data_IF_947230555336
#
_entry.id   IF_947230555336
#
_cell.length_a   1.000
_cell.length_b   1.000
_cell.length_c   1.000
_cell.angle_alpha   90.00
_cell.angle_beta   90.00
_cell.angle_gamma   90.00
#
_symmetry.space_group_name_H-M   'P 1'
#
loop_
_entity.id
_entity.type
_entity.pdbx_description
1 polymer ?
#
# COMPACT_ATOMS: atom_id res chain seq x y z
N UNK A 1 57.22 16.55 62.18
CA UNK A 1 57.37 15.17 62.16
C UNK A 1 56.47 14.15 62.46
N UNK A 2 55.93 13.02 61.89
CA UNK A 2 55.01 12.27 62.19
C UNK A 2 54.13 11.74 61.13
N UNK A 3 54.27 10.51 61.04
CA UNK A 3 53.27 9.53 59.90
C UNK A 3 52.02 9.31 60.14
N UNK A 4 51.44 9.26 59.40
CA UNK A 4 49.86 8.71 59.38
C UNK A 4 49.43 7.35 59.98
N UNK A 5 47.89 7.57 60.22
CA UNK A 5 47.26 6.45 60.37
C UNK A 5 45.82 6.06 59.40
N UNK A 6 46.16 4.87 58.91
CA UNK A 6 44.90 5.05 58.04
C UNK A 6 43.34 4.52 58.37
N UNK A 7 42.53 5.19 57.81
CA UNK A 7 41.26 5.00 57.85
C UNK A 7 40.60 4.90 56.95
N UNK A 8 40.08 3.54 56.51
CA UNK A 8 39.31 2.64 55.19
C UNK A 8 37.80 3.51 54.86
N UNK A 9 38.24 4.61 53.94
CA UNK A 9 36.34 5.02 53.85
C UNK A 9 35.80 3.71 53.02
N UNK A 10 35.19 3.34 53.30
CA UNK A 10 33.80 2.55 51.87
C UNK A 10 33.35 3.87 51.36
N UNK A 11 33.05 3.27 50.41
CA UNK A 11 32.33 4.07 49.47
C UNK A 11 31.65 3.48 48.73
N UNK A 12 29.98 3.79 48.44
CA UNK A 12 28.78 3.45 47.66
C UNK A 12 28.92 3.54 46.76
N UNK A 13 29.15 2.63 45.54
CA UNK A 13 29.16 2.97 44.00
C UNK A 13 27.66 2.84 43.72
N UNK A 14 26.49 3.35 44.11
CA UNK A 14 25.19 3.11 43.40
C UNK A 14 25.47 3.41 42.40
N UNK A 15 25.47 3.36 41.21
CA UNK A 15 24.72 3.92 40.13
C UNK A 15 23.57 4.31 39.72
N UNK A 16 23.49 5.64 40.10
CA UNK A 16 22.08 6.12 39.45
C UNK A 16 22.01 6.37 37.74
N UNK A 17 21.15 4.96 37.57
CA UNK A 17 20.78 5.43 36.05
C UNK A 17 20.26 6.88 35.99
N UNK A 18 20.30 7.52 34.79
CA UNK A 18 19.63 8.49 34.52
C UNK A 18 18.16 8.17 34.15
N UNK A 19 17.37 9.23 34.78
CA UNK A 19 15.76 9.25 34.36
C UNK A 19 15.16 8.26 33.12
N UNK A 20 16.15 9.04 32.05
CA UNK A 20 16.09 8.50 30.72
C UNK A 20 16.39 6.97 30.16
N UNK A 21 17.16 6.24 30.76
CA UNK A 21 17.84 5.03 31.08
C UNK A 21 16.73 4.15 31.74
N UNK A 22 16.28 4.72 33.32
CA UNK A 22 14.85 4.47 34.18
C UNK A 22 13.62 4.24 32.90
N UNK A 23 13.70 5.37 31.86
CA UNK A 23 12.09 5.20 31.00
C UNK A 23 12.85 4.24 30.13
N UNK A 24 13.35 4.18 29.54
CA UNK A 24 13.83 3.13 28.46
C UNK A 24 14.09 1.37 29.24
N UNK A 25 14.26 1.37 30.43
CA UNK A 25 14.07 0.02 30.97
C UNK A 25 12.66 -0.74 31.32
N UNK A 26 11.61 0.33 31.33
CA UNK A 26 10.39 -0.29 31.66
C UNK A 26 9.39 -0.28 30.52
N UNK A 27 10.28 -0.16 29.09
CA UNK A 27 9.27 -0.26 27.44
C UNK A 27 9.37 -1.59 27.40
N UNK A 28 8.38 -2.06 26.50
CA UNK A 28 7.99 -3.69 26.13
C UNK A 28 8.96 -3.68 24.83
N UNK A 29 9.42 -5.23 25.33
CA UNK A 29 10.71 -5.62 24.52
C UNK A 29 10.66 -5.48 22.52
N UNK A 30 9.09 -5.03 22.71
CA UNK A 30 8.84 -5.07 21.28
C UNK A 30 8.85 -3.11 21.07
N UNK A 31 9.23 -2.40 21.82
CA UNK A 31 9.66 -1.46 21.25
C UNK A 31 10.54 -0.67 20.40
N UNK A 32 10.23 -0.05 19.23
CA UNK A 32 11.24 0.02 18.56
C UNK A 32 12.60 1.42 19.30
N UNK A 33 13.76 1.01 19.21
CA UNK A 33 14.47 1.85 18.92
C UNK A 33 14.83 2.47 18.04
N UNK A 34 15.22 4.47 18.80
CA UNK A 34 15.71 4.74 17.53
C UNK A 34 16.65 4.73 16.25
N UNK A 35 17.49 4.01 16.13
CA UNK A 35 18.36 3.16 15.52
C UNK A 35 17.03 2.33 14.38
N UNK A 36 16.03 1.46 15.33
CA UNK A 36 15.53 0.44 14.07
C UNK A 36 14.34 1.23 13.37
N UNK A 37 14.22 2.54 14.05
CA UNK A 37 12.99 3.53 13.47
C UNK A 37 13.61 4.11 12.32
N UNK A 38 14.73 4.55 12.14
CA UNK A 38 15.80 4.95 11.63
C UNK A 38 15.95 4.31 10.22
N UNK A 39 15.72 2.63 10.28
CA UNK A 39 16.50 2.00 9.49
C UNK A 39 15.50 1.40 8.45
N UNK A 40 13.84 1.30 9.25
CA UNK A 40 12.78 1.10 8.71
C UNK A 40 12.64 3.11 8.00
N UNK A 41 12.65 4.11 8.14
CA UNK A 41 12.37 4.76 7.38
C UNK A 41 13.28 4.69 6.26
N UNK A 42 14.52 4.24 6.20
CA UNK A 42 15.77 4.71 5.24
C UNK A 42 15.27 3.62 3.93
N UNK A 43 14.80 1.84 4.64
CA UNK A 43 14.71 1.44 3.98
C UNK A 43 13.17 1.28 3.25
N UNK A 44 12.38 1.98 4.18
CA UNK A 44 10.93 1.66 3.39
C UNK A 44 10.79 3.32 2.33
N UNK A 45 12.10 4.33 2.49
CA UNK A 45 12.12 5.37 1.03
C UNK A 45 12.88 4.74 0.49
N UNK A 46 13.59 3.93 -0.08
CA UNK A 46 14.51 3.28 -0.88
C UNK A 46 13.01 2.28 -1.44
N UNK A 47 12.91 1.54 -1.03
CA UNK A 47 11.78 0.54 -1.19
C UNK A 47 10.73 1.44 -2.31
N UNK A 48 10.63 2.66 -1.50
CA UNK A 48 8.87 3.44 -2.45
C UNK A 48 10.08 4.33 -3.36
N UNK A 49 10.87 4.43 -3.39
CA UNK A 49 11.76 5.45 -4.06
C UNK A 49 12.03 4.46 -5.60
N UNK A 50 12.86 3.24 -5.43
CA UNK A 50 12.58 2.23 -6.62
C UNK A 50 10.89 2.37 -7.34
N UNK A 51 10.77 2.00 -6.63
CA UNK A 51 9.07 1.38 -6.97
C UNK A 51 8.48 2.43 -8.24
N UNK A 52 8.97 3.70 -6.94
CA UNK A 52 8.06 5.25 -7.41
C UNK A 52 8.77 5.27 -8.97
N UNK A 53 10.09 5.42 -9.23
CA UNK A 53 11.30 5.40 -10.27
C UNK A 53 11.13 4.27 -11.57
N UNK A 54 10.64 3.04 -11.09
CA UNK A 54 9.93 2.05 -12.07
C UNK A 54 8.84 2.72 -12.89
N UNK A 55 7.91 3.12 -11.76
CA UNK A 55 6.72 3.44 -12.58
C UNK A 55 6.81 4.54 -13.23
N UNK A 56 7.30 5.54 -13.03
CA UNK A 56 7.42 6.38 -13.65
C UNK A 56 8.13 6.66 -15.40
N UNK A 57 9.28 5.37 -14.99
CA UNK A 57 9.68 5.06 -16.36
C UNK A 57 8.81 4.64 -17.38
N UNK A 58 8.19 3.76 -16.59
CA UNK A 58 7.21 2.43 -17.15
C UNK A 58 5.99 3.52 -18.29
N UNK A 59 5.77 4.84 -17.57
CA UNK A 59 5.29 5.90 -18.01
C UNK A 59 5.13 6.51 -19.50
N UNK A 60 6.70 6.47 -19.33
CA UNK A 60 6.88 6.91 -20.63
C UNK A 60 6.19 8.77 -21.12
N UNK A 61 6.41 9.19 -19.91
CA UNK A 61 5.91 10.69 -19.96
C UNK A 61 6.51 11.63 -20.89
N UNK A 62 7.81 11.63 -21.07
CA UNK A 62 8.37 12.00 -22.39
C UNK A 62 8.15 11.88 -23.67
N UNK A 63 7.81 10.81 -24.07
CA UNK A 63 7.04 10.41 -24.99
C UNK A 63 5.34 10.90 -25.58
N UNK A 64 5.14 11.47 -24.15
CA UNK A 64 3.34 11.69 -24.63
C UNK A 64 3.41 13.57 -24.28
N UNK A 65 4.69 13.98 -23.44
CA UNK A 65 5.05 15.18 -23.72
C UNK A 65 5.30 15.82 -25.33
N UNK A 66 6.03 14.93 -25.93
CA UNK A 66 6.68 15.41 -27.14
C UNK A 66 5.42 15.33 -28.37
N UNK A 67 4.38 14.38 -27.77
CA UNK A 67 3.14 14.19 -28.79
C UNK A 67 2.27 15.08 -28.63
N UNK A 68 2.05 15.88 -27.41
CA UNK A 68 1.25 16.71 -26.94
C UNK A 68 1.95 17.59 -27.95
N UNK A 69 3.40 18.56 -28.10
CA UNK A 69 3.93 19.51 -28.66
C UNK A 69 3.54 19.17 -30.00
N UNK A 70 3.98 18.00 -31.22
CA UNK A 70 3.50 17.63 -32.47
C UNK A 70 1.82 18.18 -32.32
N UNK A 71 1.01 17.69 -31.82
CA UNK A 71 -0.28 18.03 -31.87
C UNK A 71 -0.37 19.83 -32.03
N UNK A 72 0.23 20.24 -30.66
CA UNK A 72 -0.09 21.76 -30.55
C UNK A 72 0.69 22.39 -31.74
N UNK A 73 1.69 22.33 -32.25
CA UNK A 73 2.16 22.51 -33.88
C UNK A 73 1.07 22.40 -34.79
N UNK A 74 0.24 21.40 -35.00
CA UNK A 74 -0.24 20.97 -36.14
C UNK A 74 -1.82 21.36 -35.98
N UNK A 75 -2.46 21.84 -34.83
CA UNK A 75 -3.72 21.93 -34.87
C UNK A 75 -4.29 23.86 -35.03
N UNK A 76 -5.18 23.95 -35.57
CA UNK A 76 -5.49 24.94 -35.47
C UNK A 76 -6.40 25.43 -34.51
N UNK A 77 -6.17 26.86 -34.10
CA UNK A 77 -6.59 27.59 -33.23
C UNK A 77 -8.44 27.91 -33.06
N UNK A 78 -8.90 28.03 -34.57
CA UNK A 78 -10.16 28.38 -34.89
C UNK A 78 -11.23 27.79 -34.49
N UNK A 79 -10.20 26.06 -34.61
CA UNK A 79 -11.21 24.65 -34.35
C UNK A 79 -11.43 24.58 -32.59
N UNK A 80 -10.31 25.16 -31.87
CA UNK A 80 -11.12 25.63 -30.15
C UNK A 80 -12.08 26.14 -30.08
N UNK A 81 -11.96 27.68 -31.11
CA UNK A 81 -12.88 28.38 -30.08
C UNK A 81 -14.30 28.30 -30.82
N UNK A 82 -14.43 27.52 -32.24
CA UNK A 82 -15.60 27.11 -32.59
C UNK A 82 -16.56 25.67 -32.03
N UNK A 83 -15.57 25.27 -31.45
CA UNK A 83 -16.13 23.63 -30.86
C UNK A 83 -16.18 24.23 -29.16
N UNK A 84 -15.57 25.63 -28.83
CA UNK A 84 -15.39 25.11 -27.19
C UNK A 84 -16.48 25.37 -26.16
N UNK A 85 -17.64 25.72 -26.67
CA UNK A 85 -19.10 25.56 -26.12
C UNK A 85 -19.51 24.01 -26.14
N UNK A 86 -19.22 23.14 -27.34
CA UNK A 86 -19.46 21.89 -27.60
C UNK A 86 -18.70 21.22 -26.29
N UNK A 87 -17.70 21.52 -26.21
CA UNK A 87 -16.78 20.21 -25.60
C UNK A 87 -15.88 20.97 -24.09
N UNK A 88 -17.27 21.95 -23.60
CA UNK A 88 -17.13 22.64 -22.48
C UNK A 88 -15.57 23.32 -22.28
N UNK A 89 -15.14 23.87 -23.04
CA UNK A 89 -14.02 25.37 -23.32
C UNK A 89 -14.73 26.97 -22.75
N UNK A 90 -14.19 26.90 -21.83
CA UNK A 90 -14.68 28.47 -21.47
C UNK A 90 -13.47 29.37 -22.30
N UNK A 91 -14.26 30.07 -23.27
CA UNK A 91 -13.35 31.25 -23.72
C UNK A 91 -12.69 31.98 -23.58
N UNK A 92 -12.77 32.35 -21.73
CA UNK A 92 -12.11 33.34 -21.18
C UNK A 92 -10.70 32.55 -20.87
N UNK A 93 -10.63 31.04 -20.44
CA UNK A 93 -9.74 30.39 -20.98
C UNK A 93 -8.37 30.49 -21.52
N UNK A 94 -9.40 30.13 -23.22
CA UNK A 94 -8.42 30.34 -24.43
C UNK A 94 -8.00 31.42 -24.46
N UNK A 95 -8.53 32.38 -24.18
CA UNK A 95 -8.09 34.45 -24.17
C UNK A 95 -7.00 34.09 -23.35
N UNK A 96 -6.72 33.86 -21.94
CA UNK A 96 -5.73 33.46 -21.24
C UNK A 96 -4.84 32.89 -21.85
N UNK A 97 -4.33 32.03 -22.21
CA UNK A 97 -3.88 31.10 -23.22
C UNK A 97 -2.64 31.93 -24.40
N UNK A 98 -3.81 32.70 -24.83
CA UNK A 98 -3.23 33.78 -25.66
C UNK A 98 -2.49 35.06 -25.01
N UNK A 99 -2.82 35.33 -24.04
CA UNK A 99 -2.46 36.61 -23.50
C UNK A 99 -1.13 36.45 -22.40
N UNK A 100 -0.68 34.92 -22.63
CA UNK A 100 0.10 34.54 -21.94
C UNK A 100 1.54 35.16 -22.46
N UNK A 101 2.32 35.29 -21.97
CA UNK A 101 3.72 35.81 -22.65
C UNK A 101 5.25 34.60 -22.13
N UNK A 102 5.65 34.07 -22.93
CA UNK A 102 5.12 33.59 -24.85
C UNK A 102 3.35 33.22 -24.62
N UNK A 103 2.61 33.49 -25.46
CA UNK A 103 1.84 32.56 -26.03
C UNK A 103 2.02 31.21 -26.18
N UNK A 104 0.41 30.59 -25.52
CA UNK A 104 0.52 29.23 -25.11
C UNK A 104 -0.50 28.50 -26.45
N UNK A 105 0.11 27.05 -26.73
CA UNK A 105 -0.83 26.49 -27.58
C UNK A 105 -2.01 25.91 -26.68
N UNK A 106 -3.33 26.08 -27.19
CA UNK A 106 -4.08 25.30 -26.69
C UNK A 106 -4.61 23.69 -26.32
N UNK A 107 -3.85 23.00 -27.39
CA UNK A 107 -3.56 21.59 -26.85
C UNK A 107 -2.42 21.33 -26.02
N UNK A 108 -1.84 21.95 -24.87
CA UNK A 108 -1.36 22.25 -23.80
C UNK A 108 -2.08 21.49 -22.27
N UNK A 109 -3.38 22.30 -23.10
CA UNK A 109 -4.50 22.60 -21.61
C UNK A 109 -5.76 21.72 -22.03
N UNK A 110 -6.04 21.80 -22.94
CA UNK A 110 -7.25 21.40 -23.47
C UNK A 110 -7.29 20.40 -24.66
N UNK A 111 -8.89 19.36 -24.89
CA UNK A 111 -8.45 18.74 -25.78
C UNK A 111 -9.64 18.27 -26.96
N UNK A 112 -9.38 18.18 -28.15
CA UNK A 112 -10.69 17.96 -28.85
C UNK A 112 -10.68 16.41 -28.86
N UNK A 113 -12.19 16.01 -28.79
CA UNK A 113 -12.41 14.98 -29.01
C UNK A 113 -12.03 13.44 -30.43
N UNK A 114 -11.97 14.21 -31.54
CA UNK A 114 -10.78 13.62 -32.43
C UNK A 114 -9.51 13.04 -32.19
N UNK A 115 -9.14 13.88 -31.20
CA UNK A 115 -7.58 13.72 -30.86
C UNK A 115 -7.34 12.58 -29.41
N UNK A 116 -8.21 12.39 -28.69
CA UNK A 116 -8.21 11.25 -28.13
C UNK A 116 -9.09 9.93 -28.64
N UNK A 117 -9.61 9.85 -29.89
CA UNK A 117 -10.13 9.01 -30.49
C UNK A 117 -8.47 8.62 -31.47
N UNK A 118 -7.90 9.16 -31.70
CA UNK A 118 -6.57 9.15 -32.94
C UNK A 118 -5.28 8.85 -32.05
N UNK A 119 -5.57 9.39 -30.35
CA UNK A 119 -4.14 9.49 -30.03
C UNK A 119 -4.78 9.00 -28.37
N UNK A 120 -5.61 7.55 -28.02
CA UNK A 120 -5.75 7.27 -26.70
C UNK A 120 -5.12 7.62 -25.42
N UNK A 121 -3.59 7.24 -25.36
CA UNK A 121 -2.99 7.31 -24.49
C UNK A 121 -2.70 8.84 -24.15
N UNK A 122 -3.21 9.83 -24.42
CA UNK A 122 -3.29 11.23 -24.06
C UNK A 122 -4.47 11.87 -23.14
N UNK A 123 -5.30 10.48 -23.17
CA UNK A 123 -6.58 10.60 -21.77
C UNK A 123 -5.65 10.84 -20.46
N UNK A 124 -4.69 9.75 -20.56
CA UNK A 124 -3.34 10.00 -19.30
C UNK A 124 -3.25 11.20 -19.07
N UNK A 125 -2.83 11.93 -20.41
CA UNK A 125 -2.56 13.50 -20.14
C UNK A 125 -2.87 14.24 -19.63
N UNK A 126 -4.40 14.57 -20.38
CA UNK A 126 -5.89 15.63 -19.85
C UNK A 126 -6.41 15.10 -18.92
N UNK A 127 -6.48 14.05 -17.93
CA UNK A 127 -7.30 13.35 -16.99
C UNK A 127 -6.34 14.42 -15.71
N UNK A 128 -4.90 13.86 -16.02
CA UNK A 128 -3.89 14.64 -14.89
C UNK A 128 -3.93 16.07 -15.06
N UNK A 129 -3.88 16.59 -15.92
CA UNK A 129 -4.23 18.12 -16.08
C UNK A 129 -5.69 18.55 -15.23
N UNK A 130 -6.24 17.97 -15.17
CA UNK A 130 -7.75 18.05 -14.63
C UNK A 130 -7.61 17.83 -13.50
N UNK A 131 -6.36 17.36 -12.56
CA UNK A 131 -6.44 17.24 -11.29
C UNK A 131 -7.71 15.70 -11.03
N UNK A 132 -7.88 14.65 -11.70
CA UNK A 132 -8.60 13.81 -12.00
C UNK A 132 -7.57 12.43 -11.74
N UNK A 133 -8.16 11.63 -10.27
CA UNK A 133 -7.54 10.18 -10.54
C UNK A 133 -8.58 9.08 -11.27
N UNK A 134 -7.89 7.95 -11.53
CA UNK A 134 -8.45 6.68 -12.42
C UNK A 134 -9.96 6.34 -11.12
N UNK A 135 -9.50 6.54 -9.99
CA UNK A 135 -10.90 6.03 -9.25
C UNK A 135 -11.95 7.12 -8.86
N UNK A 136 -11.33 8.24 -9.43
CA UNK A 136 -12.80 9.10 -9.63
C UNK A 136 -13.46 8.97 -10.89
N UNK A 137 -12.89 8.81 -11.68
CA UNK A 137 -13.14 8.58 -12.91
C UNK A 137 -14.21 7.37 -13.11
N UNK A 138 -13.57 6.39 -12.65
CA UNK A 138 -14.36 4.86 -12.25
C UNK A 138 -15.24 5.43 -11.73
N UNK A 139 -15.57 5.90 -10.50
CA UNK A 139 -16.82 6.41 -9.80
C UNK A 139 -18.03 7.23 -10.44
N UNK A 140 -17.45 8.08 -11.62
CA UNK A 140 -18.57 8.86 -12.04
C UNK A 140 -19.30 8.18 -13.47
N UNK A 141 -18.56 6.97 -13.92
CA UNK A 141 -18.81 6.29 -15.25
C UNK A 141 -17.86 6.50 -16.29
N UNK A 142 -16.72 7.14 -15.96
CA UNK A 142 -15.92 6.99 -17.13
C UNK A 142 -14.19 6.49 -16.93
N UNK A 143 -14.91 5.16 -16.58
CA UNK A 143 -13.10 4.36 -16.59
C UNK A 143 -12.48 4.78 -17.77
N UNK A 144 -11.29 5.20 -17.46
CA UNK A 144 -10.36 5.55 -18.06
C UNK A 144 -9.28 4.65 -18.96
N UNK A 145 -9.62 3.58 -18.10
CA UNK A 145 -8.33 2.60 -17.61
C UNK A 145 -7.45 2.05 -18.96
N UNK A 146 -8.30 1.48 -19.42
CA UNK A 146 -8.28 0.84 -20.78
C UNK A 146 -7.41 1.99 -22.32
N UNK A 147 -8.11 3.23 -21.96
CA UNK A 147 -7.59 3.71 -23.16
C UNK A 147 -6.17 4.48 -22.70
N UNK A 148 -6.21 4.31 -21.60
CA UNK A 148 -4.34 5.02 -21.07
C UNK A 148 -3.53 4.00 -21.35
N UNK A 149 -3.83 2.78 -21.42
CA UNK A 149 -2.94 1.59 -21.56
C UNK A 149 -2.82 1.46 -23.36
N UNK A 150 -3.38 2.04 -23.90
CA UNK A 150 -3.54 1.81 -25.44
C UNK A 150 -4.64 0.65 -25.83
N UNK A 151 -5.06 0.36 -25.23
CA UNK A 151 -5.41 -1.27 -25.89
C UNK A 151 -7.21 -1.39 -26.34
N UNK A 152 -7.51 0.02 -26.21
CA UNK A 152 -8.88 -0.28 -27.10
C UNK A 152 -9.10 1.89 -27.08
N UNK A 153 -9.43 1.76 -28.28
CA UNK A 153 -9.98 3.46 -28.95
C UNK A 153 -11.04 3.49 -28.23
N UNK A 154 -11.59 5.19 -27.71
CA UNK A 154 -12.97 5.28 -26.83
C UNK A 154 -13.64 5.85 -28.50
N UNK A 155 -15.07 5.34 -28.35
CA UNK A 155 -16.02 5.46 -29.24
C UNK A 155 -16.29 7.12 -28.88
N UNK A 156 -16.79 7.56 -29.98
CA UNK A 156 -17.23 9.43 -30.47
C UNK A 156 -17.71 9.78 -29.31
N UNK A 157 -18.92 9.17 -29.00
CA UNK A 157 -19.68 9.67 -27.62
C UNK A 157 -18.85 9.64 -26.67
N UNK A 158 -18.03 8.20 -26.10
CA UNK A 158 -17.03 8.18 -24.78
C UNK A 158 -15.83 9.77 -25.08
N UNK A 159 -14.67 9.92 -25.98
CA UNK A 159 -14.39 10.87 -26.27
C UNK A 159 -14.37 11.67 -26.01
N UNK A 160 -16.16 12.45 -26.69
CA UNK A 160 -16.65 13.82 -26.68
C UNK A 160 -16.80 14.02 -25.14
N UNK A 161 -17.52 12.96 -24.40
CA UNK A 161 -17.63 13.10 -22.25
C UNK A 161 -16.68 13.27 -22.09
N UNK A 162 -15.28 12.25 -22.34
CA UNK A 162 -14.44 12.77 -21.84
C UNK A 162 -13.37 14.36 -21.86
N UNK A 163 -13.36 14.75 -22.90
CA UNK A 163 -12.99 15.93 -23.70
C UNK A 163 -13.74 17.33 -22.93
N UNK A 164 -15.24 16.97 -23.08
CA UNK A 164 -15.88 18.23 -21.67
C UNK A 164 -15.73 18.03 -20.58
N UNK A 165 -15.44 17.02 -20.14
CA UNK A 165 -15.45 16.85 -18.88
C UNK A 165 -14.16 17.29 -18.16
N UNK A 166 -12.99 17.14 -19.35
CA UNK A 166 -12.00 17.59 -18.82
C UNK A 166 -11.24 19.13 -19.01
N UNK A 167 -11.86 19.65 -19.63
CA UNK A 167 -11.63 20.71 -20.59
C UNK A 167 -12.43 21.83 -19.79
N UNK A 168 -13.39 21.23 -19.33
CA UNK A 168 -14.94 22.41 -17.82
C UNK A 168 -13.84 22.84 -16.84
N UNK A 169 -13.35 21.15 -16.08
CA UNK A 169 -12.61 21.42 -14.70
C UNK A 169 -11.35 22.26 -15.53
N UNK A 170 -10.68 22.27 -16.55
CA UNK A 170 -9.22 22.93 -16.47
C UNK A 170 -9.48 24.03 -16.96
N UNK A 171 -10.30 24.83 -17.90
CA UNK A 171 -11.01 25.92 -18.03
C UNK A 171 -10.96 26.46 -16.63
N UNK A 172 -11.57 26.08 -15.41
CA UNK A 172 -11.86 26.73 -14.01
C UNK A 172 -10.16 27.09 -13.76
N UNK A 173 -9.88 25.62 -13.45
CA UNK A 173 -8.21 25.79 -13.15
C UNK A 173 -7.27 26.95 -13.61
N UNK A 174 -7.35 26.76 -15.39
CA UNK A 174 -6.40 28.24 -15.98
C UNK A 174 -7.15 29.20 -15.34
N UNK A 175 -8.65 29.60 -15.16
CA UNK A 175 -9.25 30.77 -14.52
C UNK A 175 -8.64 31.36 -13.70
N UNK A 176 -8.38 30.35 -12.52
CA UNK A 176 -7.90 30.62 -11.08
C UNK A 176 -6.74 30.56 -10.94
N UNK A 177 -5.26 30.38 -11.84
CA UNK A 177 -4.29 29.89 -11.39
C UNK A 177 -3.55 30.75 -12.51
N UNK A 178 -4.54 30.68 -14.04
CA UNK A 178 -3.39 31.38 -15.07
C UNK A 178 -2.74 30.62 -15.53
N UNK A 179 -1.49 30.64 -16.41
CA UNK A 179 -1.27 29.74 -17.71
C UNK A 179 0.22 30.03 -17.20
N UNK A 180 1.24 29.15 -18.12
CA UNK A 180 2.58 28.97 -18.75
C UNK A 180 3.07 28.29 -19.25
N UNK A 181 4.11 28.40 -20.50
CA UNK A 181 4.40 27.41 -21.25
C UNK A 181 4.45 26.34 -20.27
N UNK A 182 4.51 25.91 -19.14
CA UNK A 182 5.29 24.59 -18.55
C UNK A 182 4.33 24.34 -17.18
N UNK A 183 2.98 25.01 -17.36
CA UNK A 183 2.29 24.96 -15.90
C UNK A 183 1.50 23.81 -16.27
N UNK A 184 0.46 23.11 -17.15
CA UNK A 184 0.44 22.25 -17.65
C UNK A 184 1.63 20.47 -17.05
N UNK A 185 2.58 21.02 -17.34
CA UNK A 185 3.41 19.79 -16.96
C UNK A 185 3.59 19.94 -15.10
N UNK A 186 3.39 20.55 -15.00
CA UNK A 186 3.26 20.95 -13.22
C UNK A 186 2.20 20.77 -12.74
N UNK A 187 0.74 20.59 -13.67
CA UNK A 187 -0.47 20.48 -12.93
C UNK A 187 -0.41 18.80 -12.99
N UNK A 188 0.02 18.18 -14.35
CA UNK A 188 -0.28 16.51 -14.71
C UNK A 188 0.80 15.90 -13.81
N UNK A 189 2.29 16.71 -13.10
CA UNK A 189 2.97 16.20 -12.51
C UNK A 189 2.43 15.84 -10.59
N UNK A 190 1.61 16.88 -10.39
CA UNK A 190 0.87 17.03 -9.17
C UNK A 190 -0.13 16.29 -8.84
N UNK A 191 -0.74 16.08 -9.80
CA UNK A 191 -2.00 14.97 -9.47
C UNK A 191 -1.11 13.44 -9.77
N UNK A 192 -0.42 12.87 -10.32
CA UNK A 192 0.01 12.03 -11.02
C UNK A 192 1.01 11.59 -9.40
N UNK A 193 1.65 12.48 -8.83
CA UNK A 193 2.30 12.64 -7.60
C UNK A 193 1.47 12.00 -6.72
N UNK A 194 0.48 12.79 -6.54
CA UNK A 194 -0.92 11.96 -5.12
C UNK A 194 -1.64 10.61 -5.85
N UNK A 195 -1.49 10.49 -6.81
CA UNK A 195 -1.74 8.79 -7.31
C UNK A 195 -0.91 7.67 -7.41
N UNK A 196 0.75 8.18 -7.65
CA UNK A 196 1.80 7.80 -7.32
C UNK A 196 1.70 7.72 -5.51
N UNK A 197 1.80 8.45 -5.03
CA UNK A 197 1.90 8.09 -3.55
C UNK A 197 0.56 7.27 -3.01
N UNK A 198 -0.50 7.34 -3.70
CA UNK A 198 -1.38 6.40 -3.22
C UNK A 198 -1.09 4.69 -3.03
N UNK A 199 -0.37 4.77 -4.93
CA UNK A 199 0.24 3.37 -5.56
C UNK A 199 1.55 2.77 -4.32
N UNK A 200 2.14 3.56 -3.91
CA UNK A 200 3.25 3.52 -2.75
C UNK A 200 2.53 2.92 -1.63
N UNK A 201 1.62 3.80 -1.26
CA UNK A 201 1.12 3.43 0.38
C UNK A 201 0.54 2.22 0.28
N UNK A 202 0.14 1.13 -1.00
CA UNK A 202 -0.57 0.08 -1.38
C UNK A 202 0.96 -0.84 -1.45
N UNK A 203 1.77 -0.43 -1.82
CA UNK A 203 2.84 -1.60 -2.15
C UNK A 203 3.65 -1.20 -0.97
N UNK A 204 3.99 -0.44 -0.08
CA UNK A 204 4.29 -0.39 1.08
C UNK A 204 3.89 -1.71 2.39
N UNK A 205 2.46 -1.89 2.37
CA UNK A 205 1.62 -2.92 2.57
C UNK A 205 1.63 -4.25 2.39
N UNK A 206 2.00 -4.35 0.91
CA UNK A 206 2.38 -5.48 0.37
C UNK A 206 3.51 -5.97 0.78
N UNK A 207 4.18 -5.09 0.53
CA UNK A 207 5.79 -5.47 1.06
C UNK A 207 6.02 -6.46 2.43
N UNK A 208 5.47 -5.42 3.10
CA UNK A 208 4.94 -5.52 4.92
C UNK A 208 4.22 -7.57 4.88
N UNK A 209 3.40 -7.18 4.02
CA UNK A 209 2.70 -8.90 4.35
C UNK A 209 3.83 -9.74 3.80
N UNK A 210 4.26 -9.79 2.70
CA UNK A 210 5.45 -10.65 2.09
C UNK A 210 6.45 -11.07 3.04
N UNK A 211 6.65 -10.06 3.97
CA UNK A 211 7.46 -9.85 5.04
C UNK A 211 7.56 -10.86 6.13
N UNK A 212 6.34 -10.78 6.33
CA UNK A 212 5.58 -11.89 7.57
C UNK A 212 5.55 -13.26 6.49
N UNK A 213 4.96 -13.35 5.29
CA UNK A 213 4.24 -14.45 4.62
C UNK A 213 5.51 -15.21 4.55
N UNK A 214 6.81 -15.22 3.06
CA UNK A 214 7.45 -15.68 2.91
C UNK A 214 7.97 -16.36 3.94
N UNK A 215 8.64 -15.91 5.18
CA UNK A 215 9.48 -16.65 5.98
C UNK A 215 8.52 -17.55 6.52
N UNK A 216 7.22 -17.45 6.98
CA UNK A 216 6.37 -18.22 7.27
C UNK A 216 5.89 -19.93 6.00
N UNK A 217 5.81 -19.48 4.81
CA UNK A 217 5.65 -20.64 4.18
C UNK A 217 7.17 -21.46 3.90
N UNK A 218 8.23 -20.83 4.00
CA UNK A 218 9.09 -21.47 4.27
C UNK A 218 9.59 -22.32 5.43
N UNK A 219 9.18 -21.69 6.76
CA UNK A 219 9.15 -22.07 7.95
C UNK A 219 7.65 -23.66 7.79
N UNK A 220 6.64 -23.67 7.67
CA UNK A 220 5.68 -24.60 7.43
C UNK A 220 6.16 -25.80 6.43
N UNK A 221 6.75 -25.26 5.31
CA UNK A 221 7.15 -26.44 4.50
C UNK A 221 8.63 -27.39 5.39
N UNK A 222 9.20 -26.28 5.93
CA UNK A 222 10.38 -27.38 6.58
C UNK A 222 9.48 -28.21 7.59
N UNK A 223 8.88 -27.78 8.32
CA UNK A 223 8.17 -28.67 9.17
C UNK A 223 7.32 -29.84 8.89
N UNK A 224 6.52 -30.05 7.55
CA UNK A 224 6.15 -30.41 6.78
C UNK A 224 4.58 -30.42 6.91
N UNK A 225 4.29 -28.71 7.41
CA UNK A 225 3.09 -28.54 7.77
C UNK A 225 2.40 -27.72 6.79
N UNK A 226 2.91 -27.27 5.31
CA UNK A 226 2.67 -26.45 4.60
C UNK A 226 1.56 -27.70 3.27
N UNK A 227 0.66 -27.25 3.03
CA UNK A 227 0.12 -28.13 2.07
C UNK A 227 -0.30 -27.29 0.68
N UNK A 228 -0.85 -25.95 0.76
CA UNK A 228 -1.14 -24.81 -0.19
C UNK A 228 -0.53 -23.60 -0.51
N UNK A 229 -0.31 -23.01 -1.28
CA UNK A 229 -0.71 -21.25 -1.09
C UNK A 229 -1.58 -21.27 -2.49
N UNK A 230 -2.59 -20.26 -2.03
CA UNK A 230 -3.46 -19.47 -2.63
C UNK A 230 -2.88 -18.02 -3.09
N UNK A 231 -2.26 -17.56 -4.43
CA UNK A 231 -1.87 -16.14 -4.85
C UNK A 231 -2.73 -16.01 -6.10
N UNK A 232 -2.45 -14.76 -6.44
CA UNK A 232 -2.44 -13.86 -7.56
C UNK A 232 -1.00 -12.87 -8.22
N UNK A 233 -0.67 -12.94 -9.20
CA UNK A 233 0.71 -12.29 -10.06
C UNK A 233 -0.32 -10.85 -10.46
N UNK A 234 0.17 -9.49 -9.54
CA UNK A 234 -0.17 -8.70 -10.08
C UNK A 234 0.46 -7.32 -10.91
N UNK A 235 1.61 -7.96 -11.85
CA UNK A 235 2.49 -7.61 -13.01
C UNK A 235 4.09 -8.00 -12.34
N UNK A 236 4.84 -7.38 -12.87
CA UNK A 236 6.20 -8.01 -12.33
C UNK A 236 6.74 -6.46 -11.69
N UNK A 237 7.16 -6.57 -10.59
CA UNK A 237 8.18 -5.84 -9.84
C UNK A 237 9.27 -5.04 -10.95
N UNK A 238 10.00 -5.81 -11.19
CA UNK A 238 10.91 -5.10 -12.35
C UNK A 238 10.53 -5.23 -13.77
N UNK A 239 10.44 -4.22 -14.70
CA UNK A 239 10.27 -4.09 -16.08
C UNK A 239 11.72 -4.20 -16.49
N UNK A 240 12.20 -5.13 -17.37
CA UNK A 240 13.28 -5.31 -18.52
C UNK A 240 12.68 -4.71 -19.64
N UNK A 241 13.93 -4.33 -20.34
CA UNK A 241 13.30 -4.04 -21.92
C UNK A 241 13.45 -5.17 -22.66
N UNK A 242 13.53 -5.78 -22.27
CA UNK A 242 13.21 -7.86 -23.52
C UNK A 242 12.06 -8.30 -23.13
N UNK A 243 11.23 -8.24 -22.37
CA UNK A 243 10.17 -8.75 -22.08
C UNK A 243 8.40 -8.27 -22.35
N UNK A 244 8.68 -9.56 -23.63
CA UNK A 244 7.24 -9.16 -24.28
C UNK A 244 6.45 -10.17 -24.17
N UNK A 245 6.73 -10.57 -22.25
CA UNK A 245 5.37 -11.18 -21.74
C UNK A 245 4.78 -10.75 -20.74
N UNK A 246 3.18 -10.79 -21.37
CA UNK A 246 2.11 -10.73 -21.05
C UNK A 246 1.36 -11.42 -19.85
N UNK A 247 2.45 -11.87 -19.04
CA UNK A 247 1.87 -12.60 -17.38
C UNK A 247 2.19 -11.43 -16.57
N UNK A 248 0.17 -10.99 -16.77
CA UNK A 248 -0.01 -10.29 -15.64
C UNK A 248 -0.87 -8.78 -15.55
N UNK A 249 -0.89 -8.63 -17.19
CA UNK A 249 -2.01 -7.20 -17.73
C UNK A 249 -3.35 -7.30 -17.48
N UNK A 250 -3.77 -8.73 -17.12
CA UNK A 250 -5.42 -9.06 -16.60
C UNK A 250 -5.38 -9.21 -15.61
N UNK A 251 -6.68 -9.13 -15.31
CA UNK A 251 -7.47 -9.53 -14.10
C UNK A 251 -6.93 -10.46 -12.66
N UNK A 252 -5.72 -10.18 -11.94
CA UNK A 252 -5.16 -11.19 -11.34
C UNK A 252 -5.65 -12.72 -11.20
N UNK A 253 -5.68 -13.48 -11.79
CA UNK A 253 -6.42 -15.29 -11.99
C UNK A 253 -5.70 -15.32 -10.41
N UNK A 254 -6.57 -16.15 -9.68
CA UNK A 254 -6.20 -16.72 -8.36
C UNK A 254 -5.24 -18.07 -9.02
N UNK A 255 -4.13 -18.19 -8.30
CA UNK A 255 -3.16 -19.32 -8.92
C UNK A 255 -2.99 -19.96 -7.76
N UNK A 256 -3.43 -21.46 -7.88
CA UNK A 256 -2.91 -22.43 -6.52
C UNK A 256 -1.52 -23.28 -6.82
N UNK A 257 -0.97 -23.08 -5.61
CA UNK A 257 0.40 -24.01 -5.36
C UNK A 257 -0.31 -24.89 -4.43
N UNK A 258 0.00 -26.64 -5.15
CA UNK A 258 -0.13 -27.50 -4.29
C UNK A 258 1.53 -27.41 -3.95
N UNK A 259 1.76 -28.06 -2.70
CA UNK A 259 3.09 -28.22 -1.65
C UNK A 259 3.44 -29.84 -1.98
N UNK A 260 4.45 -30.36 -1.90
CA UNK A 260 5.13 -31.50 -1.98
C UNK A 260 6.53 -31.72 -0.83
N UNK A 261 6.56 -32.69 -0.33
CA UNK A 261 7.97 -32.56 0.02
C UNK A 261 9.29 -32.01 -0.59
N UNK A 262 8.91 -32.90 -2.14
CA UNK A 262 10.17 -32.04 -2.81
C UNK A 262 9.72 -31.01 -3.93
N UNK A 263 8.81 -29.92 -3.05
CA UNK A 263 8.80 -28.64 -3.86
C UNK A 263 9.90 -27.48 -3.46
N UNK A 264 10.88 -27.55 -4.65
CA UNK A 264 11.57 -25.84 -3.85
C UNK A 264 10.95 -24.90 -3.82
N UNK A 265 10.48 -24.74 -2.81
CA UNK A 265 9.82 -23.55 -2.25
C UNK A 265 10.65 -22.08 -2.11
N UNK A 266 12.12 -22.39 -1.92
CA UNK A 266 13.10 -21.06 -2.39
C UNK A 266 13.32 -19.94 -3.86
N UNK A 267 13.03 -21.40 -4.39
CA UNK A 267 12.70 -21.37 -5.87
C UNK A 267 11.98 -20.08 -6.25
N UNK A 268 10.63 -20.51 -5.76
CA UNK A 268 9.21 -19.86 -6.02
C UNK A 268 9.40 -18.51 -5.05
N UNK A 269 9.99 -18.53 -3.58
CA UNK A 269 9.82 -17.17 -3.47
C UNK A 269 10.48 -16.27 -3.95
N UNK A 270 11.79 -16.43 -4.73
CA UNK A 270 12.53 -16.12 -4.99
C UNK A 270 11.88 -15.58 -6.76
N UNK A 271 11.15 -16.64 -7.19
CA UNK A 271 10.33 -15.92 -8.39
C UNK A 271 9.07 -14.87 -7.92
N UNK A 272 8.52 -15.22 -7.06
CA UNK A 272 7.42 -14.53 -6.70
C UNK A 272 8.05 -12.66 -6.01
N UNK A 273 9.50 -12.58 -5.51
CA UNK A 273 10.55 -11.43 -5.12
C UNK A 273 10.34 -10.55 -6.40
N UNK A 274 10.19 -11.02 -7.77
CA UNK A 274 9.94 -10.78 -8.89
C UNK A 274 8.53 -10.28 -9.41
N UNK A 275 7.76 -10.35 -8.63
CA UNK A 275 6.07 -10.13 -9.28
C UNK A 275 5.79 -9.83 -7.83
N UNK A 276 4.38 -8.30 -8.05
CA UNK A 276 3.73 -8.07 -7.15
C UNK A 276 2.72 -9.28 -6.71
N UNK A 277 3.40 -10.36 -5.83
CA UNK A 277 2.11 -11.16 -5.57
C UNK A 277 0.84 -10.76 -4.04
N UNK A 278 -0.21 -11.29 -4.28
CA UNK A 278 -1.21 -11.49 -3.92
C UNK A 278 -1.41 -11.96 -2.57
N UNK A 279 -0.99 -12.51 -1.75
CA UNK A 279 -1.46 -14.18 -0.91
C UNK A 279 -3.30 -13.54 -0.63
N UNK A 280 -3.53 -15.33 -0.40
CA UNK A 280 -5.10 -14.79 -0.50
C UNK A 280 -5.19 -15.95 0.84
N UNK A 281 -4.84 -17.26 0.72
CA UNK A 281 -5.01 -18.28 1.78
C UNK A 281 -3.00 -19.27 1.44
N UNK A 282 -3.54 -19.91 2.67
CA UNK A 282 -2.23 -20.70 3.25
C UNK A 282 -2.88 -22.14 3.81
N UNK A 283 -3.16 -23.47 3.48
CA UNK A 283 -3.74 -24.57 3.96
C UNK A 283 -2.79 -25.46 4.57
N UNK A 284 -2.93 -25.69 5.69
CA UNK A 284 -2.04 -26.42 6.79
C UNK A 284 -1.91 -28.24 6.16
N UNK A 285 -1.32 -28.99 6.41
CA UNK A 285 -1.28 -30.09 6.22
C UNK A 285 -2.57 -31.14 7.29
N UNK A 286 -2.98 -30.05 8.52
CA UNK A 286 -3.96 -30.23 9.40
C UNK A 286 -5.13 -30.14 8.74
N UNK A 287 -5.22 -29.29 7.58
CA UNK A 287 -6.68 -28.74 6.83
C UNK A 287 -7.40 -27.33 7.28
N UNK A 288 -6.25 -26.57 8.41
CA UNK A 288 -6.05 -25.58 8.56
C UNK A 288 -5.92 -24.42 7.70
N UNK A 289 -6.65 -23.26 7.84
CA UNK A 289 -6.02 -21.95 7.02
C UNK A 289 -5.67 -20.69 7.26
N UNK A 290 -4.84 -20.13 7.17
CA UNK A 290 -4.43 -18.87 7.28
C UNK A 290 -5.19 -18.08 5.65
N UNK A 291 -5.89 -16.92 6.35
CA UNK A 291 -6.43 -16.20 5.40
C UNK A 291 -6.40 -14.57 5.69
N UNK A 292 -5.68 -13.96 4.31
CA UNK A 292 -5.14 -12.69 3.82
C UNK A 292 -6.47 -11.93 3.83
N UNK A 293 -5.94 -10.57 4.27
CA UNK A 293 -7.16 -9.48 3.40
C UNK A 293 -8.21 -9.76 3.36
N UNK A 294 -8.74 -10.67 3.55
CA UNK A 294 -10.68 -11.43 3.30
C UNK A 294 -11.58 -10.86 4.41
N UNK A 295 -12.31 -9.82 4.16
CA UNK A 295 -14.04 -9.87 5.07
C UNK A 295 -14.65 -11.04 5.51
N UNK A 296 -14.48 -11.54 6.62
CA UNK A 296 -15.85 -12.21 7.14
C UNK A 296 -17.21 -11.93 7.36
N UNK A 297 -17.81 -12.68 7.59
CA UNK A 297 -19.53 -12.14 7.86
C UNK A 297 -19.78 -12.95 9.08
N UNK A 298 -20.02 -12.57 9.81
CA UNK A 298 -20.52 -13.47 11.50
C UNK A 298 -21.61 -12.87 11.61
N UNK A 299 -22.69 -14.58 11.11
CA UNK A 299 -24.15 -14.35 11.51
C UNK A 299 -24.44 -14.68 13.05
N UNK A 300 -25.00 -13.82 13.58
CA UNK A 300 -26.14 -14.10 14.74
C UNK A 300 -27.16 -15.69 14.62
N UNK A 301 -27.50 -15.39 15.95
CA UNK A 301 -28.79 -16.34 16.14
C UNK A 301 -30.07 -15.49 15.68
N UNK A 302 -30.11 -14.08 15.69
CA UNK A 302 -30.69 -13.35 15.35
C UNK A 302 -30.81 -13.05 13.60
N UNK A 303 -30.01 -13.58 12.95
CA UNK A 303 -30.26 -13.54 11.61
C UNK A 303 -29.18 -12.32 10.41
N UNK A 304 -29.12 -11.41 11.60
CA UNK A 304 -28.26 -10.09 11.39
C UNK A 304 -26.16 -10.55 11.24
N UNK A 305 -25.91 -9.93 10.75
CA UNK A 305 -24.17 -10.12 10.16
C UNK A 305 -23.47 -9.12 10.88
N UNK A 306 -22.84 -9.27 11.01
CA UNK A 306 -21.57 -8.85 11.66
C UNK A 306 -20.67 -8.93 10.73
N UNK A 307 -19.90 -7.87 10.33
CA UNK A 307 -18.68 -7.39 9.09
C UNK A 307 -17.21 -7.43 9.92
N UNK A 308 -16.39 -8.31 9.33
CA UNK A 308 -15.04 -8.31 9.82
C UNK A 308 -13.96 -8.20 8.83
N UNK A 309 -13.00 -7.78 9.06
CA UNK A 309 -12.02 -7.75 8.29
C UNK A 309 -10.48 -7.85 8.83
N UNK A 310 -10.18 -8.84 9.25
CA UNK A 310 -8.60 -8.54 9.52
C UNK A 310 -7.76 -9.11 8.73
N UNK A 311 -6.47 -8.63 8.37
CA UNK A 311 -5.12 -8.72 7.44
C UNK A 311 -5.22 -9.52 7.81
N UNK A 312 -4.93 -10.34 9.01
CA UNK A 312 -4.57 -12.32 8.84
C UNK A 312 -5.69 -13.08 9.85
N UNK A 313 -5.89 -14.08 9.63
CA UNK A 313 -6.97 -14.87 10.39
C UNK A 313 -6.84 -16.19 10.03
N UNK A 314 -6.91 -17.21 11.08
CA UNK A 314 -6.56 -18.48 10.73
C UNK A 314 -7.97 -19.20 11.41
N UNK A 315 -8.62 -20.18 10.53
CA UNK A 315 -9.78 -21.02 10.62
C UNK A 315 -9.27 -22.33 10.95
N UNK A 316 -10.24 -23.43 11.24
CA UNK A 316 -10.11 -24.79 11.63
C UNK A 316 -11.73 -25.53 10.69
N UNK A 317 -12.75 -24.87 10.93
CA UNK A 317 -13.82 -24.83 10.87
C UNK A 317 -14.43 -23.64 10.00
N UNK A 318 -15.39 -23.24 8.90
CA UNK A 318 -16.68 -22.57 8.66
C UNK A 318 -16.69 -21.04 9.81
N UNK A 319 -17.09 -21.82 10.87
CA UNK A 319 -17.40 -20.52 11.77
C UNK A 319 -16.72 -20.28 12.62
N UNK A 320 -15.28 -20.78 13.21
CA UNK A 320 -14.27 -20.88 14.09
C UNK A 320 -12.74 -20.13 13.78
N UNK A 321 -12.91 -18.61 14.57
CA UNK A 321 -11.35 -18.06 13.99
C UNK A 321 -10.42 -18.48 15.46
N UNK A 322 -9.27 -19.29 14.98
CA UNK A 322 -8.70 -19.71 16.38
C UNK A 322 -7.47 -18.29 16.26
N UNK A 323 -7.37 -17.32 15.63
CA UNK A 323 -6.24 -16.27 15.73
C UNK A 323 -6.78 -15.20 14.08
N UNK A 324 -6.82 -13.78 14.70
CA UNK A 324 -6.65 -12.79 13.97
C UNK A 324 -5.92 -11.69 14.08
N UNK A 325 -5.12 -11.02 13.21
CA UNK A 325 -4.23 -10.09 13.27
C UNK A 325 -4.38 -8.92 12.56
N UNK A 326 -4.22 -8.11 13.06
CA UNK A 326 -3.66 -6.49 12.00
C UNK A 326 -2.06 -6.49 11.93
N UNK A 327 -1.96 -5.92 10.45
CA UNK A 327 -0.58 -6.02 10.12
C UNK A 327 -0.66 -4.21 9.48
N UNK A 328 0.51 -3.48 9.88
CA UNK A 328 0.84 -2.33 10.12
C UNK A 328 2.23 -2.23 9.14
N UNK A 329 2.42 -2.14 7.17
CA UNK A 329 3.50 -1.46 7.08
C UNK A 329 4.13 -0.37 7.05
N UNK A 330 3.74 1.01 7.53
CA UNK A 330 4.34 2.24 7.30
C UNK A 330 5.67 2.46 8.30
N UNK A 331 6.58 2.40 7.69
CA UNK A 331 7.73 3.32 8.75
C UNK A 331 7.66 4.36 9.55
N UNK A 332 7.02 5.29 9.31
CA UNK A 332 6.36 6.58 9.34
C UNK A 332 5.91 6.66 10.30
N UNK A 333 6.93 7.31 12.02
CA UNK A 333 6.65 7.03 13.18
C UNK A 333 5.73 8.60 13.62
N UNK A 334 4.97 9.59 13.17
CA UNK A 334 3.85 10.34 12.61
C UNK A 334 2.90 9.78 12.51
N UNK A 335 2.57 8.14 11.76
CA UNK A 335 1.34 7.62 11.72
C UNK A 335 1.31 6.52 12.36
N UNK A 336 2.55 6.16 13.14
CA UNK A 336 2.33 4.70 14.11
C UNK A 336 0.83 4.75 14.96
N UNK A 337 0.60 6.55 15.79
CA UNK A 337 -0.73 6.20 16.32
C UNK A 337 -1.86 6.09 15.38
N UNK A 338 -1.97 6.74 13.90
CA UNK A 338 -3.19 6.64 13.91
C UNK A 338 -3.39 5.03 13.35
N UNK A 339 -2.56 4.25 12.94
CA UNK A 339 -2.26 3.19 12.44
C UNK A 339 -2.42 2.40 13.41
N UNK A 340 -2.40 2.24 14.82
CA UNK A 340 -2.58 1.84 16.11
C UNK A 340 -4.21 1.66 16.71
N UNK A 341 -4.71 3.52 16.44
CA UNK A 341 -6.22 3.52 16.62
C UNK A 341 -7.15 2.54 15.53
N UNK A 342 -6.03 2.68 14.37
CA UNK A 342 -7.54 1.98 13.09
C UNK A 342 -6.93 0.51 13.67
N UNK A 343 -6.35 -0.29 14.14
CA UNK A 343 -6.18 -1.49 13.79
C UNK A 343 -7.12 -2.19 15.08
N UNK A 344 -6.55 -1.10 16.21
CA UNK A 344 -7.52 -1.61 17.57
C UNK A 344 -9.17 -1.85 17.24
N UNK A 345 -9.60 -0.66 16.40
CA UNK A 345 -11.11 -0.66 16.13
C UNK A 345 -11.22 -2.06 14.96
N UNK A 346 -10.37 -2.61 14.81
CA UNK A 346 -10.97 -3.54 13.65
C UNK A 346 -10.65 -5.02 14.89
N UNK A 347 -9.99 -4.61 15.49
CA UNK A 347 -9.67 -5.89 16.78
C UNK A 347 -10.77 -5.83 17.66
N UNK A 348 -11.22 -4.26 17.95
CA UNK A 348 -12.30 -4.24 19.36
C UNK A 348 -13.70 -4.78 18.50
N UNK A 349 -13.79 -5.20 17.44
CA UNK A 349 -15.26 -5.65 16.52
C UNK A 349 -14.98 -6.79 16.12
N UNK A 350 -13.69 -7.52 16.05
CA UNK A 350 -14.00 -8.73 16.29
C UNK A 350 -13.94 -9.90 18.21
N UNK A 351 -14.03 -8.91 18.78
CA UNK A 351 -13.69 -9.13 20.25
C UNK A 351 -15.66 -9.19 20.50
N UNK A 352 -16.31 -7.81 20.11
CA UNK A 352 -17.49 -7.75 20.20
C UNK A 352 -18.48 -8.43 19.25
N UNK A 353 -18.05 -8.80 17.85
CA UNK A 353 -18.71 -10.11 17.52
C UNK A 353 -18.32 -10.86 17.81
N UNK A 354 -17.58 -11.83 18.10
CA UNK A 354 -17.69 -12.68 19.13
C UNK A 354 -18.33 -12.89 20.16
N UNK A 355 -18.52 -11.40 21.02
CA UNK A 355 -19.34 -11.77 22.13
C UNK A 355 -21.06 -11.56 21.42
N UNK A 356 -21.14 -10.90 20.56
CA UNK A 356 -22.45 -11.07 20.01
C UNK A 356 -23.08 -11.79 19.27
N UNK A 357 -22.17 -13.05 18.47
CA UNK A 357 -22.27 -14.49 18.11
C UNK A 357 -22.30 -15.44 19.02
N UNK A 358 -21.82 -15.57 20.26
CA UNK A 358 -21.59 -15.95 21.52
C UNK A 358 -20.54 -17.29 20.60
N UNK A 359 -18.97 -16.62 20.25
CA UNK A 359 -18.03 -17.24 19.42
C UNK A 359 -17.09 -17.36 20.42
N UNK A 360 -16.74 -18.52 20.44
CA UNK A 360 -15.03 -17.92 21.29
C UNK A 360 -14.05 -17.00 20.85
N UNK A 361 -13.50 -15.96 21.76
CA UNK A 361 -12.69 -14.65 21.32
C UNK A 361 -11.28 -15.49 20.79
N UNK A 362 -11.14 -15.57 19.20
CA UNK A 362 -9.60 -15.55 18.76
C UNK A 362 -8.69 -14.96 19.69
N UNK A 363 -7.36 -15.96 19.64
CA UNK A 363 -5.87 -14.88 19.79
C UNK A 363 -5.86 -13.99 18.97
N UNK A 364 -5.40 -13.03 19.46
CA UNK A 364 -5.84 -11.53 18.91
C UNK A 364 -3.99 -11.17 18.73
N UNK A 365 -3.54 -10.75 17.61
CA UNK A 365 -2.55 -9.94 17.21
C UNK A 365 -1.90 -8.86 16.99
N UNK A 366 -1.46 -8.00 17.54
CA UNK A 366 -0.90 -6.61 16.22
C UNK A 366 0.78 -6.69 16.17
N UNK A 367 0.85 -6.44 14.23
CA UNK A 367 2.39 -6.48 13.73
C UNK A 367 2.09 -5.43 12.75
N UNK A 368 3.85 -4.81 13.55
CA UNK A 368 3.86 -3.62 13.04
C UNK A 368 5.04 -3.36 12.62
N UNK A 369 5.23 -2.68 11.45
CA UNK A 369 6.78 -2.62 11.19
C UNK A 369 7.68 -1.25 12.33
N UNK A 370 7.21 -0.31 12.99
CA UNK A 370 7.77 0.42 14.06
C UNK A 370 6.73 0.00 15.13
N UNK A 371 6.89 0.10 16.36
CA UNK A 371 6.12 0.60 17.64
C UNK A 371 7.24 2.07 18.32
N UNK A 372 6.47 2.78 18.45
CA UNK A 372 6.52 4.18 19.23
C UNK A 372 6.69 3.80 20.70
N UNK A 373 6.87 4.57 21.52
CA UNK A 373 6.97 3.94 23.13
C UNK A 373 5.48 4.23 23.21
N UNK A 374 4.29 5.25 23.04
CA UNK A 374 3.41 5.11 23.59
C UNK A 374 2.46 4.21 22.85
N UNK A 375 2.41 3.74 21.58
CA UNK A 375 2.06 2.58 21.03
C UNK A 375 2.30 1.52 21.79
N UNK A 376 3.60 1.23 21.78
CA UNK A 376 4.08 -0.08 22.38
C UNK A 376 3.51 -0.61 23.95
N UNK A 377 3.31 0.84 24.41
CA UNK A 377 2.94 0.74 26.26
C UNK A 377 1.37 0.60 26.06
N UNK A 378 0.62 1.12 25.09
CA UNK A 378 -0.55 0.64 25.10
C UNK A 378 -1.17 -0.40 24.39
N UNK A 379 -0.60 -1.38 23.73
CA UNK A 379 -0.41 -2.46 23.10
C UNK A 379 -0.55 -3.54 24.33
N UNK A 380 1.28 -3.21 25.17
CA UNK A 380 0.83 -3.61 26.45
C UNK A 380 0.22 -4.13 27.27
N UNK A 381 -0.11 -2.96 27.70
CA UNK A 381 -2.02 -2.49 28.36
C UNK A 381 -2.73 -3.72 27.82
N UNK A 382 -2.94 -3.60 26.57
CA UNK A 382 -4.01 -4.70 26.02
C UNK A 382 -3.74 -6.11 26.35
N UNK A 383 -2.17 -6.82 26.38
CA UNK A 383 -1.92 -7.93 26.60
C UNK A 383 -2.07 -7.93 27.86
N UNK A 384 -2.09 -6.96 28.98
CA UNK A 384 -2.78 -7.29 30.02
C UNK A 384 -4.15 -7.54 30.76
N UNK A 385 -4.68 -6.76 30.03
CA UNK A 385 -5.79 -7.25 30.03
C UNK A 385 -6.40 -8.31 28.82
N UNK A 386 -5.58 -8.67 28.89
CA UNK A 386 -6.04 -10.33 27.67
C UNK A 386 -6.74 -9.75 26.30
N UNK A 387 -7.01 -8.62 25.79
CA UNK A 387 -7.09 -8.29 24.53
C UNK A 387 -6.29 -8.72 23.25
N UNK A 388 -5.13 -8.88 23.84
CA UNK A 388 -3.93 -9.17 22.84
C UNK A 388 -3.55 -10.16 23.60
N UNK A 389 -3.28 -11.60 22.38
CA UNK A 389 -1.90 -12.92 22.63
C UNK A 389 -0.94 -12.23 22.74
N UNK A 390 -0.34 -11.41 21.38
CA UNK A 390 0.80 -11.22 21.07
C UNK A 390 0.85 -9.49 20.67
N UNK A 391 2.39 -9.03 20.22
CA UNK A 391 2.82 -8.06 19.45
C UNK A 391 4.26 -8.23 19.12
N UNK A 392 3.98 -7.89 17.36
CA UNK A 392 5.18 -8.28 17.34
C UNK A 392 5.97 -7.08 16.16
N UNK A 393 7.05 -6.76 16.20
CA UNK A 393 7.91 -5.68 15.77
C UNK A 393 8.28 -5.99 14.40
N UNK A 394 8.07 -5.57 13.46
CA UNK A 394 8.60 -6.38 11.87
C UNK A 394 9.91 -5.79 11.81
N UNK A 395 10.15 -5.08 12.27
CA UNK A 395 11.61 -4.68 12.12
C UNK A 395 12.80 -5.36 12.90
N UNK A 396 12.42 -5.52 13.98
CA UNK A 396 13.07 -6.27 14.70
C UNK A 396 12.84 -7.84 14.24
N UNK A 397 12.11 -8.85 14.15
CA UNK A 397 11.75 -10.10 13.24
C UNK A 397 12.83 -10.04 12.21
N UNK A 398 13.00 -8.60 11.36
CA UNK A 398 13.89 -8.76 10.31
C UNK A 398 15.35 -8.50 10.58
N UNK A 399 15.52 -7.97 11.83
CA UNK A 399 17.11 -7.66 12.30
C UNK A 399 17.61 -8.88 13.44
N UNK A 400 16.66 -9.62 14.10
CA UNK A 400 17.33 -10.73 14.74
C UNK A 400 16.40 -12.39 15.07
N UNK A 401 16.66 -13.44 14.70
CA UNK A 401 16.45 -14.12 14.21
C UNK A 401 15.46 -14.74 15.32
N UNK A 402 15.98 -14.61 16.48
CA UNK A 402 15.44 -14.81 17.82
C UNK A 402 13.74 -13.99 17.91
N UNK A 403 13.32 -13.06 17.09
CA UNK A 403 12.37 -12.57 17.22
C UNK A 403 11.37 -13.22 16.19
N UNK A 404 11.64 -13.34 15.21
CA UNK A 404 11.21 -14.24 13.74
C UNK A 404 10.96 -15.58 14.26
N UNK A 405 11.89 -16.30 14.88
CA UNK A 405 11.77 -17.77 15.48
C UNK A 405 10.46 -17.62 16.17
N UNK A 406 10.13 -16.55 17.32
CA UNK A 406 9.55 -16.51 18.44
C UNK A 406 8.18 -16.23 17.72
N UNK A 407 7.96 -15.19 16.64
CA UNK A 407 6.57 -15.42 15.70
C UNK A 407 6.20 -16.72 14.97
N UNK A 408 7.22 -17.44 14.36
CA UNK A 408 6.86 -18.63 13.58
C UNK A 408 6.47 -19.57 14.30
N UNK A 409 7.23 -20.30 15.92
CA UNK A 409 6.74 -20.82 16.92
C UNK A 409 5.43 -20.67 17.14
N UNK A 410 4.77 -19.21 17.27
CA UNK A 410 3.59 -19.01 17.82
C UNK A 410 2.70 -19.13 16.60
N UNK A 411 3.05 -18.70 15.35
CA UNK A 411 2.00 -19.46 14.44
C UNK A 411 1.65 -20.57 14.72
N UNK A 412 2.52 -21.91 15.12
CA UNK A 412 2.38 -23.38 15.04
C UNK A 412 0.77 -23.58 16.40
N UNK A 413 0.91 -22.43 16.86
CA UNK A 413 -0.55 -22.54 18.04
C UNK A 413 -1.78 -21.51 16.77
N UNK A 414 -1.55 -20.76 16.74
CA UNK A 414 -2.31 -20.24 15.95
C UNK A 414 -2.52 -20.84 14.77
N UNK A 415 -2.70 -21.44 14.38
CA UNK A 415 -2.43 -22.54 13.09
C UNK A 415 -2.93 -23.98 13.52
N UNK A 416 -3.62 -24.20 14.78
CA UNK A 416 -4.20 -25.45 15.40
C UNK A 416 -3.05 -26.72 15.48
N UNK A 417 -1.68 -26.51 15.55
CA UNK A 417 -0.67 -27.32 15.28
C UNK A 417 -0.33 -27.74 16.91
N UNK A 418 -0.93 -27.34 17.94
CA UNK A 418 -0.39 -27.46 19.66
C UNK A 418 -1.55 -27.45 20.03
N UNK A 419 -1.95 -28.22 20.42
CA UNK A 419 -3.54 -28.88 21.31
C UNK A 419 -2.81 -29.38 22.83
#
# INVERSE_FOLDING_TARGET
MAKRKKKQKFSPESSLLSEEQIQASNLPSFTSSQDEIRKAVEQNASDRGVLLLEVIVSLEVDKLLALVDEISELQDKEDFFYLADKIGIQINALKSLDNANPPVHYARYFCLPKILIQYPQLIFYYRNIAMLSRKVMRGIGLDTKSFELDVIEPSEEIAHKLATYFNEITSELVLKGGVTPYRHIIMMSANLGDSLGGTSRNEVGRIAMMRVINPLINYLHSQKKLSQVLYSLKGKIVINDDDNETEGAGAAKRKRLNITLDTNIEKILEHFDTYRVLYHEIETTNGNKLLLNRQLKWKTDKGTTVKIGPDLHSFVDENDMFWAAELKGGADPAGSDEHWKTATKVLDRIIEGAKKTNRTTPKLSFIATILVDRVAQEAQNWIDQGKLTSVYNLTQMYEKEEEMERFLKDMDKFLGYDN
#
